data_IF_424319856711
#
_entry.id   IF_424319856711
#
_cell.length_a   1.000
_cell.length_b   1.000
_cell.length_c   1.000
_cell.angle_alpha   90.00
_cell.angle_beta   90.00
_cell.angle_gamma   90.00
#
_symmetry.space_group_name_H-M   'P 1'
#
loop_
_entity.id
_entity.type
_entity.pdbx_description
1 polymer ?
#
# COMPACT_ATOMS: atom_id res chain seq x y z
N UNK A 1 14.49 16.81 -14.62
CA UNK A 1 14.00 16.22 -13.36
C UNK A 1 12.47 15.63 -13.66
N UNK A 2 11.13 15.90 -14.25
CA UNK A 2 10.36 15.37 -14.33
C UNK A 2 10.61 14.26 -15.61
N UNK A 3 11.23 14.57 -16.72
CA UNK A 3 11.41 13.64 -17.55
C UNK A 3 11.69 11.87 -16.62
N UNK A 4 12.61 12.40 -15.81
CA UNK A 4 13.69 11.28 -14.92
C UNK A 4 12.23 10.64 -14.28
N UNK A 5 11.41 11.27 -13.50
CA UNK A 5 10.44 10.58 -12.90
C UNK A 5 9.30 9.62 -13.26
N UNK A 6 9.60 10.30 -14.63
CA UNK A 6 8.43 9.34 -15.47
C UNK A 6 9.29 7.67 -15.89
N UNK A 7 10.25 8.25 -15.74
CA UNK A 7 11.80 7.21 -16.09
C UNK A 7 11.59 6.40 -15.00
N UNK A 8 11.81 6.80 -13.65
CA UNK A 8 11.82 6.15 -12.61
C UNK A 8 10.51 5.36 -11.90
N UNK A 9 9.35 6.12 -12.53
CA UNK A 9 7.97 5.58 -12.29
C UNK A 9 7.59 3.98 -13.33
N UNK A 10 8.66 3.78 -14.29
CA UNK A 10 8.34 2.01 -15.21
C UNK A 10 9.43 1.62 -14.38
N UNK A 11 10.59 2.04 -13.81
CA UNK A 11 11.69 1.57 -13.40
C UNK A 11 11.45 0.62 -11.94
N UNK A 12 11.13 1.15 -11.13
CA UNK A 12 10.86 1.51 -10.08
C UNK A 12 9.97 0.19 -9.41
N UNK A 13 8.83 -0.57 -10.89
CA UNK A 13 7.87 -1.37 -10.88
C UNK A 13 8.90 -2.76 -11.25
N UNK A 14 9.84 -2.30 -12.08
CA UNK A 14 10.43 -3.41 -12.73
C UNK A 14 11.87 -3.79 -12.01
N UNK A 15 12.02 -2.86 -11.05
CA UNK A 15 13.95 -3.03 -10.07
C UNK A 15 13.51 -2.73 -8.71
N UNK A 16 13.80 -3.99 -8.04
CA UNK A 16 13.56 -3.48 -6.29
C UNK A 16 15.07 -2.42 -6.10
N UNK A 17 16.23 -1.77 -7.04
CA UNK A 17 16.90 -1.49 -6.52
C UNK A 17 16.76 0.37 -6.54
N UNK A 18 15.80 0.70 -7.50
CA UNK A 18 15.03 1.85 -7.24
C UNK A 18 14.59 2.18 -6.20
N UNK A 19 13.49 1.04 -5.63
CA UNK A 19 13.01 0.99 -4.18
C UNK A 19 14.01 1.26 -3.16
N UNK A 20 14.83 0.25 -3.11
CA UNK A 20 16.04 0.27 -2.42
C UNK A 20 16.47 1.49 -1.66
N UNK A 21 17.09 2.38 -3.36
CA UNK A 21 17.27 3.82 -2.97
C UNK A 21 16.22 5.14 -2.43
N UNK A 22 14.98 4.75 -2.39
CA UNK A 22 13.55 5.29 -2.65
C UNK A 22 13.69 4.94 -0.92
N UNK A 23 13.72 3.86 -0.45
CA UNK A 23 13.86 3.53 1.19
C UNK A 23 14.82 3.85 1.80
N UNK A 24 16.01 4.40 1.42
CA UNK A 24 17.07 4.52 1.79
C UNK A 24 16.76 6.26 2.45
N UNK A 25 16.29 6.97 1.39
CA UNK A 25 16.30 8.33 1.19
C UNK A 25 15.07 8.79 2.87
N UNK A 26 13.69 7.42 2.13
CA UNK A 26 13.08 8.09 3.08
C UNK A 26 13.07 8.08 4.84
N UNK A 27 14.04 6.54 4.52
CA UNK A 27 14.41 6.65 6.25
C UNK A 27 15.76 7.61 6.27
N UNK A 28 16.10 8.13 6.02
CA UNK A 28 17.38 9.46 5.91
C UNK A 28 16.28 10.56 6.75
N UNK A 29 15.37 10.89 5.29
CA UNK A 29 14.54 12.11 6.11
C UNK A 29 13.60 12.03 6.92
N UNK A 30 12.98 10.65 7.38
CA UNK A 30 11.63 10.19 8.27
C UNK A 30 12.53 9.58 9.34
N UNK A 31 13.84 9.04 9.33
CA UNK A 31 14.27 8.29 10.19
C UNK A 31 13.77 8.55 12.14
N UNK A 32 13.65 9.93 12.32
CA UNK A 32 13.11 10.23 13.66
C UNK A 32 11.46 10.20 13.44
N UNK A 33 10.79 10.53 12.65
CA UNK A 33 9.91 10.39 12.84
C UNK A 33 9.36 8.82 12.78
N UNK A 34 9.71 8.27 12.03
CA UNK A 34 9.58 6.64 12.21
C UNK A 34 10.04 5.88 13.38
N UNK A 35 10.57 6.41 13.94
CA UNK A 35 10.97 6.10 15.57
C UNK A 35 9.85 6.28 16.28
N UNK A 36 9.71 7.34 16.11
CA UNK A 36 8.20 7.89 17.23
C UNK A 36 7.32 7.11 16.54
N UNK A 37 6.88 6.37 15.25
CA UNK A 37 5.94 6.51 14.59
C UNK A 37 5.75 5.01 14.92
N UNK A 38 7.14 4.46 15.60
CA UNK A 38 6.93 2.58 16.34
C UNK A 38 6.52 2.90 17.07
N UNK A 39 6.74 4.16 18.41
CA UNK A 39 6.45 4.21 19.54
C UNK A 39 4.61 4.24 19.45
N UNK A 40 4.07 4.78 18.85
CA UNK A 40 2.97 4.93 18.53
C UNK A 40 2.33 4.13 17.90
N UNK A 41 3.06 3.35 17.11
CA UNK A 41 2.01 1.95 16.56
C UNK A 41 1.54 1.02 17.05
N UNK A 42 1.86 1.12 18.61
CA UNK A 42 1.05 0.29 19.74
C UNK A 42 -0.18 1.16 19.63
N UNK A 43 -0.67 1.74 19.37
CA UNK A 43 -2.23 2.66 19.25
C UNK A 43 -2.74 2.94 18.29
N UNK A 44 -1.44 2.51 17.11
CA UNK A 44 -1.93 3.19 15.77
C UNK A 44 -3.30 2.05 15.38
N UNK A 45 -4.21 2.30 14.88
CA UNK A 45 -5.28 1.75 13.82
C UNK A 45 -4.59 0.86 12.89
N UNK A 46 -5.61 -0.37 12.39
CA UNK A 46 -5.13 -1.49 11.90
C UNK A 46 -6.32 -1.33 11.22
N UNK A 47 -6.49 -2.21 10.24
CA UNK A 47 -7.79 -2.25 9.18
C UNK A 47 -8.29 -3.91 9.92
N UNK A 48 -9.45 -3.50 9.98
CA UNK A 48 -10.27 -4.25 10.84
C UNK A 48 -11.23 -4.74 9.98
N UNK A 49 -11.10 -5.76 10.10
CA UNK A 49 -12.55 -6.80 8.95
C UNK A 49 -13.28 -7.84 9.77
N UNK A 50 -14.29 -7.99 9.48
CA UNK A 50 -15.06 -9.28 10.30
C UNK A 50 -14.53 -10.28 9.76
N UNK A 51 -14.21 -10.56 8.11
CA UNK A 51 -13.77 -11.97 7.73
C UNK A 51 -13.12 -11.43 6.14
N UNK A 52 -12.54 -12.55 5.57
CA UNK A 52 -11.80 -12.37 4.43
C UNK A 52 -12.34 -13.83 3.95
N UNK A 53 -12.35 -13.47 2.25
CA UNK A 53 -12.41 -14.41 1.78
C UNK A 53 -11.27 -14.50 0.73
N UNK A 54 -10.82 -15.95 0.01
CA UNK A 54 -9.93 -15.93 -1.63
C UNK A 54 -10.82 -14.98 -2.61
N UNK A 55 -10.10 -14.20 -3.29
CA UNK A 55 -10.38 -13.41 -4.19
C UNK A 55 -9.32 -13.64 -5.48
N UNK A 56 -9.59 -14.08 -6.49
CA UNK A 56 -8.55 -14.14 -7.55
C UNK A 56 -7.26 -14.48 -7.07
N UNK A 57 -5.97 -13.78 -7.37
CA UNK A 57 -4.92 -13.96 -7.10
C UNK A 57 -4.93 -13.36 -5.41
N UNK A 58 -5.74 -12.92 -5.13
CA UNK A 58 -5.35 -12.08 -3.12
C UNK A 58 -6.84 -12.49 -2.46
N UNK A 59 -7.06 -11.18 -1.90
CA UNK A 59 -8.74 -11.87 -0.48
C UNK A 59 -9.15 -10.17 -0.75
N UNK A 60 -10.90 -10.53 -0.43
CA UNK A 60 -11.81 -9.86 0.00
C UNK A 60 -11.86 -9.55 1.63
N UNK A 61 -11.65 -8.30 1.94
CA UNK A 61 -11.97 -8.07 3.07
C UNK A 61 -13.72 -7.26 3.27
N UNK A 62 -14.10 -7.78 4.55
CA UNK A 62 -15.61 -7.85 4.40
C UNK A 62 -15.77 -6.52 5.79
N UNK A 63 -16.53 -6.00 5.53
CA UNK A 63 -17.09 -4.51 6.31
C UNK A 63 -16.15 -3.89 6.81
N UNK A 64 -15.25 -3.26 5.88
CA UNK A 64 -14.25 -2.09 5.85
C UNK A 64 -15.22 -1.15 5.64
N UNK A 65 -15.13 -0.06 6.21
CA UNK A 65 -15.87 1.42 5.82
C UNK A 65 -14.16 2.31 5.40
N UNK A 66 -13.21 2.66 6.28
CA UNK A 66 -12.19 3.19 6.07
C UNK A 66 -11.08 2.65 5.71
N UNK A 67 -10.47 3.05 4.77
CA UNK A 67 -8.61 2.10 4.30
C UNK A 67 -7.40 2.86 4.90
N UNK A 68 -7.09 1.57 5.80
CA UNK A 68 -5.77 1.96 6.22
C UNK A 68 -4.42 1.18 5.54
N UNK A 69 -3.45 1.49 5.42
CA UNK A 69 -2.22 0.90 4.86
C UNK A 69 -2.24 0.12 5.80
N UNK A 70 -1.84 -1.34 5.35
CA UNK A 70 -1.21 -2.16 6.14
C UNK A 70 0.26 -2.30 6.82
N UNK A 71 1.17 -1.24 5.92
CA UNK A 71 2.44 -0.77 6.28
C UNK A 71 2.53 0.39 5.48
N UNK A 72 3.47 1.56 6.28
CA UNK A 72 3.85 2.30 5.83
C UNK A 72 4.82 2.08 4.42
N UNK A 73 4.46 3.20 3.73
CA UNK A 73 5.13 3.15 2.31
C UNK A 73 4.89 4.32 1.43
N UNK A 74 5.35 3.87 0.43
CA UNK A 74 4.95 4.92 -0.85
C UNK A 74 3.63 4.92 -1.72
N UNK A 75 3.07 5.49 -1.97
CA UNK A 75 1.71 5.43 -3.23
C UNK A 75 2.60 5.39 -4.67
N UNK A 76 2.97 3.79 -4.99
CA UNK A 76 3.52 3.75 -6.64
C UNK A 76 2.66 3.62 -7.46
N UNK A 77 0.97 3.26 -7.65
CA UNK A 77 0.19 3.14 -8.26
C UNK A 77 -1.00 3.95 -7.43
N UNK A 78 -2.44 4.59 -8.66
CA UNK A 78 -3.08 5.18 -8.38
C UNK A 78 -3.77 4.85 -9.73
N UNK A 79 -5.00 4.02 -9.88
CA UNK A 79 -5.90 3.32 -10.83
C UNK A 79 -6.37 2.44 -11.10
N UNK A 80 -7.20 1.75 -12.11
CA UNK A 80 -7.99 1.04 -12.39
C UNK A 80 -7.09 -0.13 -12.78
N UNK A 81 -7.63 -1.37 -12.16
CA UNK A 81 -6.82 -2.76 -12.55
C UNK A 81 -8.02 -3.69 -12.62
N UNK A 82 -8.07 -4.34 -13.42
CA UNK A 82 -9.01 -5.52 -13.79
C UNK A 82 -8.69 -6.70 -12.43
N UNK A 83 -9.97 -6.55 -12.30
CA UNK A 83 -10.66 -7.53 -11.00
C UNK A 83 -10.86 -7.07 -9.66
N UNK A 84 -9.69 -5.57 -9.34
CA UNK A 84 -9.69 -4.79 -8.40
C UNK A 84 -10.59 -3.84 -8.58
N UNK A 85 -10.72 -3.01 -9.59
CA UNK A 85 -11.54 -1.93 -9.75
C UNK A 85 -10.24 -0.61 -9.07
N UNK A 86 -10.82 0.60 -8.54
CA UNK A 86 -10.01 1.89 -8.46
C UNK A 86 -9.32 0.89 -7.68
N UNK A 87 -7.82 1.24 -7.74
CA UNK A 87 -6.42 0.30 -6.82
C UNK A 87 -5.60 1.66 -6.89
N UNK A 88 -4.83 1.36 -5.62
CA UNK A 88 -3.96 1.80 -5.17
C UNK A 88 -2.97 0.53 -4.32
N UNK A 89 -1.75 1.47 -4.77
CA UNK A 89 -0.94 0.18 -4.63
C UNK A 89 0.15 1.08 -3.78
N UNK A 90 0.74 0.51 -2.68
CA UNK A 90 1.64 0.82 -1.73
C UNK A 90 2.95 0.02 -1.68
N UNK A 91 4.13 0.15 -1.66
CA UNK A 91 5.47 -0.38 -2.10
C UNK A 91 6.07 -0.17 -0.19
N UNK A 92 5.72 -0.91 0.88
CA UNK A 92 6.42 -0.95 1.55
C UNK A 92 8.04 -0.68 2.11
N UNK A 93 8.32 -0.50 3.35
CA UNK A 93 9.49 -0.53 3.14
C UNK A 93 10.27 -1.79 3.15
N UNK A 94 9.66 -2.62 3.26
CA UNK A 94 10.05 -4.28 3.63
C UNK A 94 9.80 -4.97 1.87
N UNK A 95 9.52 -3.73 0.92
CA UNK A 95 9.54 -4.27 -0.68
C UNK A 95 8.44 -4.60 -0.85
N UNK A 96 7.49 -5.43 -0.16
CA UNK A 96 6.41 -5.29 -0.66
C UNK A 96 4.98 -4.70 -1.66
N UNK A 97 4.61 -4.72 -2.07
CA UNK A 97 3.41 -3.89 -3.25
C UNK A 97 2.20 -4.58 -2.60
N UNK A 98 1.83 -3.40 -1.58
CA UNK A 98 0.46 -3.51 -0.84
C UNK A 98 -0.49 -3.16 -2.07
N UNK A 99 -1.61 -4.14 -2.32
CA UNK A 99 -2.92 -3.63 -3.28
C UNK A 99 -3.99 -3.39 -2.59
N UNK A 100 -4.86 -2.57 -3.07
CA UNK A 100 -6.01 -1.86 -1.75
C UNK A 100 -7.15 -1.40 -2.98
N UNK A 101 -7.91 -2.66 -3.58
CA UNK A 101 -8.54 -2.33 -4.69
C UNK A 101 -10.37 -2.37 -4.39
N UNK A 102 -11.07 -1.66 -5.12
CA UNK A 102 -12.19 -1.44 -4.83
C UNK A 102 -12.13 0.27 -3.86
N UNK A 103 -11.52 0.90 -4.15
CA UNK A 103 -11.29 2.20 -3.41
C UNK A 103 -12.28 3.38 -4.31
N UNK A 104 -12.85 3.83 -2.98
CA UNK A 104 -13.35 5.73 -3.15
C UNK A 104 -12.96 6.40 -2.13
N UNK A 105 -13.32 7.75 -2.73
CA UNK A 105 -13.30 9.16 -1.99
C UNK A 105 -11.47 8.91 -1.35
N UNK A 106 -11.08 9.29 -2.85
CA UNK A 106 -9.51 8.36 -2.35
C UNK A 106 -8.53 9.93 -1.85
N UNK A 107 -7.84 10.07 -0.93
CA UNK A 107 -7.29 10.27 0.18
C UNK A 107 -5.57 11.05 -0.57
N UNK A 108 -4.80 10.71 -1.09
CA UNK A 108 -3.69 9.96 -1.40
C UNK A 108 -3.21 10.56 -2.71
N UNK A 109 -2.15 10.99 -2.98
CA UNK A 109 -1.44 11.28 -4.45
C UNK A 109 -0.57 10.32 -4.52
N UNK A 110 -0.39 9.53 -5.86
CA UNK A 110 0.69 9.23 -6.09
C UNK A 110 2.37 9.85 -5.76
N UNK A 111 2.74 8.81 -5.24
CA UNK A 111 4.21 9.22 -4.41
C UNK A 111 3.93 9.54 -2.96
N UNK A 112 2.94 9.93 -2.71
CA UNK A 112 2.44 9.87 -1.68
C UNK A 112 3.51 9.15 -0.12
N UNK A 113 4.43 9.31 0.47
CA UNK A 113 4.30 8.63 1.98
C UNK A 113 3.16 8.60 2.62
N UNK A 114 2.67 7.14 3.14
CA UNK A 114 1.65 7.01 3.83
C UNK A 114 2.22 6.20 5.00
N UNK A 115 1.21 6.54 6.10
CA UNK A 115 1.31 6.08 7.18
C UNK A 115 0.29 4.70 7.65
N UNK A 116 0.69 3.69 8.54
CA UNK A 116 -0.45 2.88 8.78
C UNK A 116 -1.78 3.87 9.59
N UNK A 117 -1.27 5.06 10.13
CA UNK A 117 -2.70 5.93 10.65
C UNK A 117 -3.17 6.45 9.30
N UNK A 118 -3.20 6.84 8.45
CA UNK A 118 -3.40 7.71 7.07
C UNK A 118 -5.05 6.76 6.48
N UNK A 119 -5.54 7.59 6.21
CA UNK A 119 -6.95 6.41 5.72
C UNK A 119 -6.52 7.15 4.00
N UNK A 120 -6.36 5.97 3.77
CA UNK A 120 -6.39 5.96 2.05
C UNK A 120 -7.52 6.31 0.88
N UNK A 121 -8.98 5.49 1.63
CA UNK A 121 -9.72 6.01 1.01
C UNK A 121 -10.93 5.11 1.64
N UNK A 122 -12.04 5.28 1.12
CA UNK A 122 -13.02 4.35 1.68
C UNK A 122 -13.23 3.10 0.98
N UNK A 123 -13.61 1.94 1.47
CA UNK A 123 -14.15 0.68 0.99
C UNK A 123 -15.47 0.79 -0.27
N UNK A 124 -15.65 0.55 -1.48
CA UNK A 124 -16.92 0.85 -1.94
C UNK A 124 -17.62 -0.63 -1.40
N UNK A 125 -18.92 -0.54 -0.89
CA UNK A 125 -20.01 -1.41 -0.49
C UNK A 125 -19.10 -2.36 0.55
N UNK A 126 -18.37 -1.58 1.45
CA UNK A 126 -17.77 -2.50 2.63
C UNK A 126 -16.87 -3.57 2.54
N UNK A 127 -16.13 -3.49 0.67
CA UNK A 127 -15.49 -4.92 0.56
C UNK A 127 -14.35 -4.14 0.03
N UNK A 128 -13.02 -4.60 0.78
CA UNK A 128 -12.18 -4.34 0.12
C UNK A 128 -11.21 -5.35 0.22
N UNK A 129 -10.77 -5.44 -1.69
CA UNK A 129 -10.27 -6.19 -2.33
C UNK A 129 -8.32 -6.00 -1.87
N UNK A 130 -7.87 -6.84 -1.71
CA UNK A 130 -6.14 -5.94 -1.27
C UNK A 130 -5.71 -7.86 -2.09
N UNK A 131 -4.02 -7.85 -2.24
CA UNK A 131 -3.21 -8.47 -2.97
C UNK A 131 -2.14 -7.85 -2.49
N UNK A 132 -0.86 -9.29 -1.94
CA UNK A 132 0.10 -9.03 -1.95
C UNK A 132 1.19 -9.05 -2.71
N UNK A 133 2.49 -8.24 -3.04
CA UNK A 133 3.18 -8.83 -4.12
C UNK A 133 4.57 -8.52 -3.58
N UNK A 134 5.84 -9.23 -4.02
CA UNK A 134 7.12 -8.90 -3.84
C UNK A 134 8.11 -9.67 -5.32
N UNK A 135 8.67 -8.58 -5.95
CA UNK A 135 9.13 -9.20 -6.79
C UNK A 135 8.43 -9.65 -8.06
N UNK A 136 7.03 -9.10 -8.55
CA UNK A 136 6.07 -9.90 -9.36
C UNK A 136 5.92 -10.80 -8.95
N UNK A 137 6.10 -11.41 -7.78
CA UNK A 137 5.56 -12.65 -7.19
C UNK A 137 4.79 -12.30 -6.47
N UNK A 138 3.12 -13.06 -6.42
CA UNK A 138 2.44 -13.12 -5.85
C UNK A 138 2.39 -14.00 -4.30
N UNK A 139 2.34 -13.01 -3.41
CA UNK A 139 2.85 -13.54 -1.81
C UNK A 139 0.88 -14.41 -1.31
N UNK A 140 1.72 -15.29 -0.49
CA UNK A 140 0.01 -15.80 0.23
C UNK A 140 -0.61 -14.56 1.23
N UNK A 141 -2.08 -14.42 1.20
CA UNK A 141 -2.59 -13.77 1.54
C UNK A 141 -2.33 -14.05 2.98
N UNK A 142 -2.84 -15.02 3.49
CA UNK A 142 -2.57 -15.53 4.71
C UNK A 142 -1.52 -15.31 5.65
N UNK A 143 -0.24 -14.72 5.08
CA UNK A 143 0.74 -14.42 5.98
C UNK A 143 0.32 -13.18 6.76
N UNK A 144 -0.45 -12.36 5.75
CA UNK A 144 -0.79 -10.76 6.18
C UNK A 144 -2.22 -10.69 7.55
N UNK A 145 -2.99 -11.15 6.58
CA UNK A 145 -4.31 -11.70 7.12
C UNK A 145 -4.62 -11.56 8.75
#
# INVERSE_FOLDING_TARGET
>A
MYPNLLFYKNNVYDKNLKFSKLSTAINKIFGKTLIVDENVTAVNKEIKYASFNAYKDGAVLNDINNVYPFKSGIVVFIGEKEDYGNTVIIQGMDGIDYWYGNITNLGVKLYDYVETKNILGQAKDNKLYVLFMKDNKILDYNDYL
#
